data_IF_338380501564
#
_entry.id   IF_338380501564
#
_cell.length_a   1.000
_cell.length_b   1.000
_cell.length_c   1.000
_cell.angle_alpha   90.00
_cell.angle_beta   90.00
_cell.angle_gamma   90.00
#
_symmetry.space_group_name_H-M   'P 1'
#
loop_
_entity.id
_entity.type
_entity.pdbx_description
1 polymer ?
#
# COMPACT_ATOMS: atom_id res chain seq x y z
N UNK A 1 43.24 22.07 -14.97
CA UNK A 1 42.67 22.95 -14.19
C UNK A 1 41.36 22.33 -13.46
N UNK A 2 40.63 21.40 -12.94
CA UNK A 2 39.49 21.18 -12.28
C UNK A 2 37.76 21.98 -13.12
N UNK A 3 37.54 20.95 -13.03
CA UNK A 3 36.25 20.27 -12.82
C UNK A 3 35.01 21.09 -13.05
N UNK A 4 33.27 20.89 -12.80
CA UNK A 4 32.93 19.55 -12.50
C UNK A 4 31.35 19.52 -13.18
N UNK A 5 31.45 17.93 -13.61
CA UNK A 5 29.99 17.57 -13.61
C UNK A 5 29.15 17.68 -12.97
N UNK A 6 28.02 18.74 -13.78
CA UNK A 6 27.13 19.38 -12.91
C UNK A 6 26.06 18.51 -12.27
N UNK A 7 25.96 17.80 -11.27
CA UNK A 7 25.42 16.88 -11.16
C UNK A 7 23.74 17.04 -10.77
N UNK A 8 22.52 16.57 -11.85
CA UNK A 8 21.07 17.24 -11.34
C UNK A 8 20.78 15.72 -10.99
N UNK A 9 20.13 16.44 -9.18
CA UNK A 9 19.67 15.74 -8.31
C UNK A 9 18.27 15.46 -8.62
N UNK A 10 17.70 14.15 -9.22
CA UNK A 10 16.74 13.67 -9.48
C UNK A 10 15.97 13.15 -8.25
N UNK A 11 15.21 14.08 -7.28
CA UNK A 11 14.73 14.13 -6.14
C UNK A 11 13.62 12.76 -6.88
N UNK A 12 13.80 11.40 -6.04
CA UNK A 12 12.91 9.96 -6.59
C UNK A 12 11.50 10.53 -5.53
N UNK A 13 10.57 10.99 -5.95
CA UNK A 13 9.01 10.86 -5.28
C UNK A 13 8.87 9.84 -4.98
N UNK A 14 9.32 9.09 -3.63
CA UNK A 14 8.68 7.81 -3.29
C UNK A 14 7.08 8.12 -2.88
N UNK A 15 6.56 7.67 -4.08
CA UNK A 15 4.73 7.61 -4.13
C UNK A 15 4.34 7.00 -2.15
N UNK A 16 3.98 7.61 -1.43
CA UNK A 16 2.98 6.70 -0.06
C UNK A 16 2.95 5.26 -1.29
N UNK A 17 2.69 4.43 -0.12
CA UNK A 17 2.86 2.29 -0.31
C UNK A 17 1.44 2.36 -0.46
N UNK A 18 0.28 3.05 -0.46
CA UNK A 18 -1.43 3.12 -0.93
C UNK A 18 -1.64 2.64 -1.82
N UNK A 19 -0.96 0.93 -2.22
CA UNK A 19 -1.48 0.11 -3.83
C UNK A 19 -1.97 -1.19 -3.29
N UNK A 20 -2.28 -1.52 -2.11
CA UNK A 20 -2.58 -2.87 -1.70
C UNK A 20 -4.40 -2.76 -2.23
N UNK A 21 -4.91 -3.71 -3.01
CA UNK A 21 -6.04 -3.94 -3.46
C UNK A 21 -6.49 -5.49 -2.27
N UNK A 22 -7.49 -4.97 -1.42
CA UNK A 22 -8.32 -6.25 -0.27
C UNK A 22 -9.78 -6.34 -0.59
N UNK A 23 -9.80 -7.74 -1.19
CA UNK A 23 -11.01 -8.32 -1.55
C UNK A 23 -11.95 -8.98 -0.71
N UNK A 24 -12.78 -8.97 -0.47
CA UNK A 24 -13.61 -9.78 0.34
C UNK A 24 -14.68 -10.50 -0.23
N UNK A 25 -14.69 -11.58 0.87
CA UNK A 25 -15.42 -12.94 0.19
C UNK A 25 -17.42 -12.51 -0.24
N UNK A 26 -17.58 -11.40 0.03
CA UNK A 26 -19.04 -10.98 -0.44
C UNK A 26 -18.42 -10.28 -1.85
N UNK A 27 -17.48 -10.41 -2.59
CA UNK A 27 -17.28 -9.79 -3.88
C UNK A 27 -16.75 -8.85 -3.60
N UNK A 28 -17.09 -7.41 -2.81
CA UNK A 28 -16.52 -6.20 -2.59
C UNK A 28 -14.85 -5.74 -2.57
N UNK A 29 -14.05 -4.58 -2.48
CA UNK A 29 -13.09 -4.46 -2.42
C UNK A 29 -12.84 -3.14 -2.01
N UNK A 30 -11.32 -3.40 -1.60
CA UNK A 30 -10.70 -1.88 -1.02
C UNK A 30 -9.96 -1.83 -2.18
N UNK A 31 -9.66 -0.53 -2.57
CA UNK A 31 -8.89 -0.61 -3.57
C UNK A 31 -7.77 0.73 -2.82
N UNK A 32 -6.25 0.83 -3.47
CA UNK A 32 -5.32 2.03 -3.36
C UNK A 32 -5.09 2.06 -1.66
N UNK A 33 -5.50 0.93 -0.96
CA UNK A 33 -5.49 0.81 0.57
C UNK A 33 -3.94 0.60 1.05
N UNK A 34 -3.67 0.76 2.21
CA UNK A 34 -2.45 -0.24 3.61
C UNK A 34 -2.97 -1.14 4.16
N UNK A 35 -3.16 -2.58 3.82
CA UNK A 35 -3.06 -3.52 4.11
C UNK A 35 -2.27 -4.29 5.26
N UNK A 36 -2.02 -4.01 6.55
CA UNK A 36 -1.39 -5.10 7.74
C UNK A 36 -2.51 -6.45 7.86
N UNK A 37 -1.70 -7.49 7.81
CA UNK A 37 -2.21 -8.94 8.33
C UNK A 37 -2.10 -8.93 9.99
N UNK A 38 -2.56 -9.00 11.19
CA UNK A 38 -2.01 -8.88 12.32
C UNK A 38 -2.73 -10.19 12.82
N UNK A 39 -1.98 -11.58 12.83
CA UNK A 39 -2.79 -12.88 13.40
C UNK A 39 -4.24 -13.52 12.45
N UNK A 40 -5.36 -12.76 13.65
CA UNK A 40 -6.64 -13.10 12.83
C UNK A 40 -7.31 -12.07 11.46
N UNK A 41 -6.87 -11.09 11.57
CA UNK A 41 -7.36 -9.53 11.50
C UNK A 41 -6.50 -8.74 10.35
N UNK A 42 -7.17 -8.39 9.32
CA UNK A 42 -6.28 -7.37 8.17
C UNK A 42 -7.01 -6.41 8.79
N UNK A 43 -5.97 -5.18 8.64
CA UNK A 43 -6.28 -3.66 9.01
C UNK A 43 -6.12 -3.15 7.76
N UNK A 44 -7.04 -2.33 7.28
CA UNK A 44 -6.90 -1.51 6.18
C UNK A 44 -6.79 -0.34 6.36
N UNK A 45 -5.83 0.70 6.16
CA UNK A 45 -5.49 2.11 6.16
C UNK A 45 -6.27 2.97 5.12
N UNK A 46 -6.78 3.68 5.21
CA UNK A 46 -7.32 4.79 4.26
C UNK A 46 -7.31 6.29 4.64
N UNK A 47 -7.88 6.94 3.79
CA UNK A 47 -7.08 9.08 4.00
C UNK A 47 -8.88 8.83 4.88
N UNK A 48 -9.53 8.10 4.93
CA UNK A 48 -11.14 8.75 5.90
C UNK A 48 -10.35 7.62 7.23
N UNK A 49 -9.33 6.70 7.80
CA UNK A 49 -9.43 6.53 8.95
C UNK A 49 -8.80 5.05 8.47
N UNK A 50 -8.99 4.42 9.59
CA UNK A 50 -8.21 2.74 9.91
C UNK A 50 -9.58 1.48 10.23
N UNK A 51 -10.24 0.75 9.56
CA UNK A 51 -10.77 -0.14 9.46
C UNK A 51 -10.18 -1.50 9.51
N UNK A 52 -10.67 -2.60 10.65
CA UNK A 52 -9.98 -3.84 10.80
C UNK A 52 -11.29 -4.70 10.88
N UNK A 53 -11.24 -5.73 9.71
CA UNK A 53 -11.65 -7.06 9.25
C UNK A 53 -11.00 -8.51 9.81
N UNK A 54 -12.15 -9.09 10.02
CA UNK A 54 -11.67 -10.61 10.57
C UNK A 54 -11.31 -10.97 8.96
N UNK A 55 -9.87 -11.70 9.19
CA UNK A 55 -9.49 -12.38 8.02
C UNK A 55 -10.48 -13.63 7.37
N UNK A 56 -11.40 -14.51 8.14
CA UNK A 56 -12.20 -14.48 7.41
C UNK A 56 -13.39 -13.88 7.28
N UNK A 57 -13.21 -12.54 6.88
CA UNK A 57 -14.19 -11.75 5.34
C UNK A 57 -13.41 -11.36 4.82
N UNK A 58 -12.02 -11.62 4.43
CA UNK A 58 -10.52 -11.66 3.05
C UNK A 58 -10.90 -12.61 2.31
N UNK A 59 -10.68 -12.36 1.53
CA UNK A 59 -10.53 -13.42 0.45
C UNK A 59 -9.29 -13.71 -0.12
N UNK A 60 -9.16 -12.18 -0.60
CA UNK A 60 -6.93 -12.40 -0.67
C UNK A 60 -6.94 -10.45 -0.74
N UNK A 61 -5.75 -10.40 -0.35
CA UNK A 61 -4.95 -9.02 -0.43
C UNK A 61 -3.69 -8.93 -1.44
N UNK A 62 -3.71 -8.21 -2.54
CA UNK A 62 -3.43 -7.84 -3.29
C UNK A 62 -2.06 -6.52 -3.10
N UNK A 63 -0.32 -7.16 -3.09
CA UNK A 63 0.14 -6.12 -2.49
C UNK A 63 1.07 -5.80 -3.89
N UNK A 64 0.89 -4.56 -4.58
CA UNK A 64 1.60 -3.82 -5.64
C UNK A 64 2.94 -3.28 -4.84
N UNK A 65 4.11 -4.55 -4.89
CA UNK A 65 5.16 -3.63 -4.41
C UNK A 65 5.72 -2.86 -5.45
N UNK A 66 6.12 -1.70 -4.62
CA UNK A 66 7.16 -0.41 -5.29
C UNK A 66 8.20 -0.62 -5.97
N UNK A 67 8.62 -1.41 -6.43
CA UNK A 67 10.35 -1.90 -7.39
C UNK A 67 11.11 -0.35 -7.27
#
# INVERSE_FOLDING_TARGET
>A
MQARFAIFALLASIPPAFADDVYLTNGRKFEGVIAETTGSQVRIRMAGGVLSLPSSQVARVEKEESD
#
